data_IF_935431049553
#
_entry.id   IF_935431049553
#
_cell.length_a   1.000
_cell.length_b   1.000
_cell.length_c   1.000
_cell.angle_alpha   90.00
_cell.angle_beta   90.00
_cell.angle_gamma   90.00
#
_symmetry.space_group_name_H-M   'P 1'
#
loop_
_entity.id
_entity.type
_entity.pdbx_description
1 polymer ?
#
# COMPACT_ATOMS: atom_id res chain seq x y z
N UNK A 1 40.45 32.55 19.23
CA UNK A 1 40.93 31.80 18.45
C UNK A 1 39.81 31.56 17.85
N UNK A 2 39.42 32.52 16.53
CA UNK A 2 38.31 32.55 15.66
C UNK A 2 37.79 31.05 14.59
N UNK A 3 36.54 30.33 14.71
CA UNK A 3 36.24 29.52 13.67
C UNK A 3 36.74 29.71 12.21
N UNK A 4 37.65 29.25 11.84
CA UNK A 4 37.82 28.89 10.33
C UNK A 4 36.33 28.19 9.74
N UNK A 5 36.26 28.76 9.16
CA UNK A 5 36.13 28.25 7.52
C UNK A 5 34.84 26.87 7.74
N UNK A 6 33.36 26.81 7.51
CA UNK A 6 32.78 25.62 7.28
C UNK A 6 31.79 26.81 6.33
N UNK A 7 32.50 26.43 4.97
CA UNK A 7 31.75 26.90 3.44
C UNK A 7 30.74 25.74 3.53
N UNK A 8 29.35 26.27 3.80
CA UNK A 8 28.22 26.22 3.04
C UNK A 8 27.61 26.25 1.73
N UNK A 9 28.86 25.19 0.72
CA UNK A 9 28.22 24.48 -0.01
C UNK A 9 27.50 23.12 -0.17
N UNK A 10 26.31 23.43 0.03
CA UNK A 10 25.29 21.61 -0.17
C UNK A 10 25.75 21.24 -1.89
N UNK A 11 25.52 20.28 -1.68
CA UNK A 11 25.93 19.78 -3.53
C UNK A 11 24.48 19.91 -4.59
N UNK A 12 24.73 21.32 -5.26
CA UNK A 12 23.31 21.21 -5.93
C UNK A 12 23.30 20.33 -6.60
N UNK A 13 21.65 19.30 -6.72
CA UNK A 13 21.53 18.46 -7.41
C UNK A 13 21.27 18.85 -8.81
N UNK A 14 21.97 18.30 -9.76
CA UNK A 14 21.32 18.63 -10.62
C UNK A 14 20.13 18.99 -11.35
N UNK A 15 19.99 20.48 -11.97
CA UNK A 15 18.82 20.55 -12.02
C UNK A 15 18.09 20.18 -13.34
N UNK A 16 16.83 19.21 -12.75
CA UNK A 16 16.02 17.91 -13.84
C UNK A 16 16.01 18.72 -15.04
N UNK A 17 15.94 19.84 -15.43
CA UNK A 17 16.18 20.15 -16.56
C UNK A 17 16.83 19.36 -17.53
N UNK A 18 17.99 19.39 -16.63
CA UNK A 18 19.80 19.18 -17.25
C UNK A 18 19.96 17.33 -17.78
N UNK A 19 18.79 16.82 -17.85
CA UNK A 19 18.73 15.54 -18.34
C UNK A 19 18.16 15.69 -19.86
N UNK A 20 18.73 14.45 -21.00
CA UNK A 20 18.22 14.83 -22.04
C UNK A 20 17.05 14.41 -22.04
N UNK A 21 16.20 15.62 -22.99
CA UNK A 21 14.41 15.15 -23.04
C UNK A 21 14.46 13.59 -23.65
N UNK A 22 13.88 12.84 -22.47
CA UNK A 22 13.84 11.40 -22.63
C UNK A 22 12.95 11.63 -23.81
N UNK A 23 13.09 10.38 -25.26
CA UNK A 23 12.14 10.43 -26.56
C UNK A 23 11.01 10.61 -26.43
N UNK A 24 9.45 11.39 -25.92
CA UNK A 24 8.38 11.49 -26.03
C UNK A 24 7.78 11.03 -26.79
N UNK A 25 7.67 9.77 -27.23
CA UNK A 25 6.91 8.64 -28.07
C UNK A 25 6.73 7.42 -27.75
N UNK A 26 5.59 7.39 -27.11
CA UNK A 26 5.21 5.38 -26.79
C UNK A 26 3.71 5.97 -26.75
N UNK A 27 2.97 7.04 -26.31
CA UNK A 27 1.47 7.08 -26.65
C UNK A 27 0.80 6.24 -26.74
N UNK A 28 0.66 6.06 -27.96
CA UNK A 28 -0.17 4.83 -28.67
C UNK A 28 0.06 3.17 -27.76
N UNK A 29 1.48 2.76 -27.68
CA UNK A 29 0.93 1.68 -27.24
C UNK A 29 0.65 1.50 -25.67
N UNK A 30 1.31 2.88 -25.04
CA UNK A 30 0.93 2.89 -23.73
C UNK A 30 -0.79 3.22 -23.53
N UNK A 31 -1.18 3.90 -24.19
CA UNK A 31 -2.90 4.02 -24.22
C UNK A 31 -3.21 2.77 -24.66
N UNK A 32 -3.18 2.07 -25.56
CA UNK A 32 -3.66 0.91 -25.74
C UNK A 32 -3.42 -0.25 -24.77
N UNK A 33 -2.45 -0.38 -24.17
CA UNK A 33 -2.46 -1.31 -23.00
C UNK A 33 -3.52 -0.93 -21.95
N UNK A 34 -3.45 0.45 -21.47
CA UNK A 34 -4.04 1.13 -20.66
C UNK A 34 -5.64 0.65 -20.31
N UNK A 35 -6.26 1.34 -21.54
CA UNK A 35 -7.50 0.24 -22.46
C UNK A 35 -7.76 -1.22 -22.43
N UNK A 36 -6.85 -1.82 -22.55
CA UNK A 36 -7.05 -3.38 -22.19
C UNK A 36 -7.01 -3.55 -20.57
N UNK A 37 -6.15 -2.93 -19.93
CA UNK A 37 -6.67 -3.22 -18.17
C UNK A 37 -7.54 -2.72 -17.77
N UNK A 38 -8.07 -1.38 -18.21
CA UNK A 38 -9.25 -0.63 -17.80
C UNK A 38 -10.54 -1.41 -18.30
N UNK A 39 -10.31 -2.57 -19.36
CA UNK A 39 -11.42 -3.41 -19.71
C UNK A 39 -11.82 -4.58 -18.81
N UNK A 40 -10.76 -4.78 -17.98
CA UNK A 40 -10.59 -5.49 -16.86
C UNK A 40 -10.81 -5.32 -15.76
N UNK A 41 -10.14 -4.18 -15.60
CA UNK A 41 -10.80 -3.43 -14.01
C UNK A 41 -12.25 -3.10 -13.79
N UNK A 42 -13.01 -3.07 -15.35
CA UNK A 42 -14.28 -2.42 -14.83
C UNK A 42 -15.35 -3.66 -14.50
N UNK A 43 -14.57 -4.85 -15.54
CA UNK A 43 -15.60 -6.31 -15.36
C UNK A 43 -15.09 -7.31 -14.26
N UNK A 44 -13.75 -6.93 -13.22
CA UNK A 44 -13.36 -7.88 -12.75
C UNK A 44 -14.13 -7.32 -11.80
N UNK A 45 -15.10 -8.60 -10.76
CA UNK A 45 -15.30 -8.51 -9.23
C UNK A 45 -14.85 -9.26 -8.09
N UNK A 46 -13.70 -9.67 -8.65
CA UNK A 46 -12.76 -10.45 -7.34
C UNK A 46 -12.12 -9.13 -6.88
N UNK A 47 -11.36 -9.83 -5.41
CA UNK A 47 -10.34 -8.90 -4.38
C UNK A 47 -11.82 -7.64 -3.97
N UNK A 48 -11.45 -7.14 -2.94
CA UNK A 48 -11.80 -5.92 -2.51
C UNK A 48 -11.49 -5.06 -3.06
N UNK A 49 -12.36 -3.75 -3.39
CA UNK A 49 -12.05 -2.48 -3.79
C UNK A 49 -10.63 -1.43 -3.68
N UNK A 50 -10.12 -1.64 -2.42
CA UNK A 50 -9.13 -1.25 -2.24
C UNK A 50 -8.05 -2.12 -2.50
N UNK A 51 -7.83 -3.38 -2.68
CA UNK A 51 -6.64 -4.11 -3.28
C UNK A 51 -6.86 -3.88 -4.93
N UNK A 52 -7.89 -4.49 -5.22
CA UNK A 52 -7.79 -3.39 -6.88
C UNK A 52 -7.41 -2.42 -7.19
N UNK A 53 -7.75 -1.90 -6.87
CA UNK A 53 -7.67 -0.23 -7.23
C UNK A 53 -6.08 -0.05 -7.16
N UNK A 54 -5.38 -0.81 -5.86
CA UNK A 54 -3.83 -0.98 -5.84
C UNK A 54 -3.14 -1.65 -6.83
N UNK A 55 -4.10 -2.63 -7.12
CA UNK A 55 -2.85 -4.04 -8.03
C UNK A 55 -3.12 -3.01 -9.43
N UNK A 56 -4.37 -2.27 -10.05
CA UNK A 56 -4.36 -1.34 -11.09
C UNK A 56 -3.18 -0.26 -11.25
N UNK A 57 -3.53 0.25 -10.34
CA UNK A 57 -2.29 1.46 -9.89
C UNK A 57 -0.43 0.78 -10.39
N UNK A 58 -0.62 -0.03 -9.57
CA UNK A 58 1.00 -0.92 -9.74
C UNK A 58 0.74 -1.44 -11.19
N UNK A 59 -0.36 -1.86 -11.93
CA UNK A 59 -0.18 -2.40 -13.43
C UNK A 59 -0.21 -1.79 -14.77
N UNK A 60 -0.38 -0.18 -14.09
CA UNK A 60 -0.51 0.82 -14.85
C UNK A 60 1.34 1.15 -15.31
N UNK A 61 1.45 1.27 -13.90
CA UNK A 61 3.03 1.69 -13.52
C UNK A 61 4.03 0.68 -14.68
N UNK A 62 3.64 -0.32 -14.79
CA UNK A 62 4.06 -1.73 -15.61
C UNK A 62 3.82 -1.42 -16.86
N UNK A 63 2.79 -1.12 -17.57
CA UNK A 63 2.35 -0.91 -19.24
C UNK A 63 3.17 0.39 -19.35
N UNK A 64 3.65 1.38 -18.28
CA UNK A 64 4.36 2.61 -18.42
C UNK A 64 5.76 2.27 -19.28
N UNK A 65 6.04 1.14 -18.32
CA UNK A 65 7.44 0.59 -18.18
C UNK A 65 7.57 -0.29 -19.87
N UNK A 66 6.00 -1.51 -19.81
CA UNK A 66 6.20 -1.77 -21.82
C UNK A 66 6.33 -1.48 -22.35
N UNK A 67 5.59 0.16 -22.51
CA UNK A 67 5.36 0.78 -23.70
C UNK A 67 6.91 1.39 -23.96
N UNK A 68 7.43 1.97 -23.17
CA UNK A 68 8.42 2.80 -23.20
C UNK A 68 10.54 1.47 -23.75
N UNK A 69 9.76 0.42 -22.89
CA UNK A 69 11.61 -0.38 -23.23
C UNK A 69 10.78 -1.80 -23.93
N UNK A 70 9.66 -2.11 -24.84
CA UNK A 70 9.53 -2.99 -25.39
C UNK A 70 8.21 -3.02 -26.48
N UNK A 71 7.71 -1.22 -26.26
CA UNK A 71 6.64 -0.92 -27.46
C UNK A 71 5.52 -2.09 -27.83
N UNK A 72 5.10 -2.52 -26.22
CA UNK A 72 4.35 -4.11 -26.52
C UNK A 72 2.60 -3.31 -26.28
N UNK A 73 2.00 -4.22 -27.43
CA UNK A 73 0.91 -3.13 -27.74
C UNK A 73 -0.42 -4.35 -26.86
N UNK A 74 -0.23 -5.68 -26.59
CA UNK A 74 -1.31 -6.52 -25.93
C UNK A 74 -0.52 -7.23 -25.02
N UNK A 75 -1.14 -7.16 -24.07
CA UNK A 75 -1.11 -7.07 -22.44
C UNK A 75 -0.78 -8.67 -22.05
N UNK A 76 -1.67 -9.20 -22.94
CA UNK A 76 -1.95 -10.60 -22.82
C UNK A 76 -0.51 -11.19 -23.48
N UNK A 77 0.27 -10.23 -24.06
CA UNK A 77 1.51 -10.84 -24.71
C UNK A 77 2.77 -11.03 -23.37
N UNK A 78 2.25 -10.52 -22.41
CA UNK A 78 3.53 -10.23 -21.33
C UNK A 78 3.80 -11.44 -21.01
N UNK A 79 5.60 -11.32 -21.46
CA UNK A 79 6.49 -12.88 -21.17
C UNK A 79 7.25 -12.77 -19.74
N UNK A 80 7.41 -13.97 -19.48
CA UNK A 80 8.49 -13.76 -18.22
C UNK A 80 10.08 -12.46 -18.15
N UNK A 81 10.73 -12.41 -19.48
CA UNK A 81 11.62 -11.98 -19.94
C UNK A 81 10.89 -10.62 -19.33
N UNK A 82 9.55 -10.12 -19.78
CA UNK A 82 9.35 -8.59 -19.54
C UNK A 82 9.34 -8.81 -17.79
N UNK A 83 8.76 -8.94 -17.53
CA UNK A 83 8.19 -9.05 -16.00
C UNK A 83 9.61 -9.09 -15.26
N UNK A 84 10.66 -9.70 -15.22
CA UNK A 84 12.08 -9.64 -15.00
C UNK A 84 12.66 -8.55 -15.19
N UNK A 85 12.61 -7.95 -15.96
CA UNK A 85 13.09 -6.46 -16.89
C UNK A 85 12.66 -5.43 -15.88
N UNK A 86 11.13 -5.73 -15.14
CA UNK A 86 10.55 -4.84 -14.60
C UNK A 86 11.16 -4.90 -13.10
N UNK A 87 11.54 -6.18 -12.92
CA UNK A 87 11.94 -6.76 -11.04
C UNK A 87 12.83 -6.05 -10.65
N UNK A 88 13.96 -6.32 -12.01
CA UNK A 88 15.76 -5.21 -11.84
C UNK A 88 15.31 -3.68 -11.98
N UNK A 89 14.03 -3.44 -12.98
CA UNK A 89 14.17 -1.77 -12.95
C UNK A 89 13.66 -1.14 -11.71
N UNK A 90 12.67 -1.94 -10.79
CA UNK A 90 12.06 -1.83 -9.66
C UNK A 90 12.92 -1.79 -8.98
N UNK A 91 14.38 -2.86 -8.53
CA UNK A 91 15.06 -2.90 -7.71
C UNK A 91 16.14 -1.87 -7.72
N UNK A 92 16.34 -1.68 -8.95
CA UNK A 92 17.31 -0.37 -9.47
C UNK A 92 16.94 1.11 -8.89
N UNK A 93 15.95 0.80 -8.71
CA UNK A 93 15.04 2.33 -8.52
C UNK A 93 14.99 2.89 -7.15
N UNK A 94 15.60 1.79 -6.67
CA UNK A 94 15.50 1.68 -4.77
C UNK A 94 14.00 1.63 -4.23
N UNK A 95 12.87 0.96 -5.16
CA UNK A 95 11.41 0.48 -4.19
C UNK A 95 11.60 -0.11 -3.21
N UNK A 96 10.94 0.12 -2.03
CA UNK A 96 10.62 -0.77 -0.73
C UNK A 96 10.60 -1.84 -1.29
N UNK A 97 10.87 -3.02 -0.28
CA UNK A 97 10.92 -4.77 -0.80
C UNK A 97 9.03 -4.77 -0.81
N UNK A 98 8.66 -4.39 0.24
CA UNK A 98 6.80 -4.12 0.58
C UNK A 98 6.07 -4.16 -0.76
N UNK A 99 6.69 -2.60 -1.19
CA UNK A 99 6.34 -1.88 -2.65
C UNK A 99 5.92 -3.01 -3.93
N UNK A 100 7.42 -3.77 -3.89
CA UNK A 100 7.92 -4.67 -5.01
C UNK A 100 6.88 -6.10 -4.83
N UNK A 101 6.85 -6.20 -3.57
CA UNK A 101 6.17 -7.48 -3.99
C UNK A 101 4.31 -7.00 -3.45
N UNK A 102 3.96 -6.19 -3.34
CA UNK A 102 2.70 -5.84 -3.53
C UNK A 102 1.97 -5.48 -5.24
N UNK A 103 3.35 -4.62 -5.83
CA UNK A 103 3.32 -4.22 -7.35
C UNK A 103 2.98 -5.57 -8.14
N UNK A 104 4.54 -6.31 -7.72
CA UNK A 104 4.55 -7.90 -8.54
C UNK A 104 2.65 -8.51 -8.23
N UNK A 105 2.50 -8.97 -7.21
CA UNK A 105 0.90 -9.36 -7.12
C UNK A 105 0.09 -9.16 -7.86
N UNK A 106 -0.33 -7.84 -7.98
CA UNK A 106 -0.85 -6.44 -8.93
C UNK A 106 -0.87 -6.83 -10.29
N UNK A 107 0.40 -6.99 -10.54
CA UNK A 107 0.75 -7.25 -12.34
C UNK A 107 0.15 -8.96 -12.71
N UNK A 108 1.07 -9.92 -11.43
CA UNK A 108 0.40 -11.24 -11.74
C UNK A 108 -0.90 -11.26 -11.95
N UNK A 109 -1.86 -10.88 -11.10
CA UNK A 109 -3.19 -10.28 -10.83
C UNK A 109 -3.61 -10.21 -12.36
N UNK A 110 -3.71 -9.14 -12.98
CA UNK A 110 -3.75 -8.55 -14.06
C UNK A 110 -3.45 -9.25 -15.24
N UNK A 111 -2.50 -9.88 -15.30
CA UNK A 111 -2.08 -10.86 -16.53
C UNK A 111 -2.55 -12.08 -16.14
N UNK A 112 -2.94 -13.06 -15.50
CA UNK A 112 -4.28 -13.69 -14.94
C UNK A 112 -5.45 -13.70 -15.63
N UNK A 113 -6.17 -12.21 -15.52
CA UNK A 113 -7.18 -11.92 -15.76
C UNK A 113 -7.29 -11.54 -17.36
N UNK A 114 -5.86 -11.11 -17.84
CA UNK A 114 -5.89 -11.05 -19.26
C UNK A 114 -6.51 -12.06 -20.53
N UNK A 115 -6.09 -13.20 -19.40
CA UNK A 115 -6.33 -14.75 -20.06
C UNK A 115 -4.59 -14.80 -21.16
N UNK A 116 -4.22 -14.41 -20.36
CA UNK A 116 -2.66 -14.68 -21.37
C UNK A 116 -2.28 -16.59 -21.58
N UNK A 117 -1.72 -16.99 -22.10
CA UNK A 117 -1.09 -18.64 -22.02
C UNK A 117 0.38 -18.33 -21.03
N UNK A 118 1.01 -16.94 -21.19
CA UNK A 118 2.52 -17.03 -20.79
C UNK A 118 2.30 -17.23 -19.19
N UNK A 119 3.56 -17.77 -18.43
CA UNK A 119 3.62 -18.06 -16.88
C UNK A 119 4.96 -16.58 -16.52
N UNK A 120 4.39 -15.98 -15.52
CA UNK A 120 5.26 -15.16 -14.92
C UNK A 120 5.96 -15.49 -13.91
N UNK A 121 7.25 -15.86 -13.52
CA UNK A 121 8.04 -16.38 -12.91
C UNK A 121 7.55 -15.64 -10.77
N UNK A 122 7.30 -17.12 -10.31
CA UNK A 122 6.78 -16.84 -9.18
C UNK A 122 8.47 -15.76 -8.21
N UNK A 123 8.05 -15.20 -6.70
CA UNK A 123 8.87 -14.65 -6.16
C UNK A 123 10.37 -15.30 -6.06
N UNK A 124 10.07 -16.46 -5.32
CA UNK A 124 11.46 -17.43 -5.23
C UNK A 124 11.99 -17.03 -6.27
N UNK A 125 11.78 -16.75 -8.06
CA UNK A 125 12.59 -17.05 -8.97
C UNK A 125 13.30 -15.63 -8.97
N UNK A 126 13.35 -14.48 -8.44
CA UNK A 126 13.33 -13.62 -8.57
C UNK A 126 14.15 -12.09 -7.83
N UNK A 127 14.99 -13.14 -7.21
CA UNK A 127 15.73 -12.94 -6.16
C UNK A 127 15.54 -11.34 -5.22
N UNK A 128 14.65 -11.72 -4.94
CA UNK A 128 13.96 -9.83 -4.33
C UNK A 128 14.19 -9.76 -3.12
N UNK A 129 14.79 -8.17 -2.83
CA UNK A 129 15.04 -7.82 -1.77
C UNK A 129 14.19 -8.18 -0.50
N UNK A 130 14.95 -8.80 0.65
CA UNK A 130 14.00 -9.04 1.81
C UNK A 130 13.50 -7.80 2.82
N UNK A 131 12.33 -8.12 2.90
CA UNK A 131 12.09 -7.19 4.26
C UNK A 131 12.64 -6.68 4.94
N UNK A 132 12.93 -5.92 5.85
CA UNK A 132 13.57 -5.99 7.42
C UNK A 132 11.51 -5.23 8.23
N UNK A 133 11.51 -6.61 8.73
CA UNK A 133 10.08 -6.14 9.69
C UNK A 133 10.12 -5.84 10.90
N UNK A 134 9.64 -5.25 11.94
CA UNK A 134 9.92 -4.65 13.44
C UNK A 134 10.99 -4.36 13.81
N UNK A 135 11.88 -3.12 12.76
CA UNK A 135 13.38 -2.55 13.28
C UNK A 135 12.80 -1.89 14.29
N UNK A 136 11.57 -0.90 14.33
CA UNK A 136 11.40 0.55 15.25
C UNK A 136 10.24 -0.39 16.00
N UNK A 137 10.13 0.35 17.10
CA UNK A 137 8.97 0.00 17.82
C UNK A 137 7.67 1.05 17.28
N UNK A 138 6.94 1.04 17.11
CA UNK A 138 6.13 2.31 16.60
C UNK A 138 4.64 2.16 17.37
N UNK A 139 4.33 1.61 18.92
CA UNK A 139 3.59 1.62 19.55
C UNK A 139 3.88 3.31 20.29
N UNK A 140 2.87 3.71 20.34
CA UNK A 140 2.70 5.18 21.52
C UNK A 140 3.22 4.57 22.60
N UNK A 141 3.74 5.27 23.30
CA UNK A 141 3.93 5.36 24.78
C UNK A 141 2.22 5.78 25.51
N UNK A 142 2.49 5.44 26.75
CA UNK A 142 0.67 5.60 27.69
C UNK A 142 1.30 6.89 27.85
N UNK A 143 2.12 7.73 27.92
CA UNK A 143 2.21 9.19 27.83
C UNK A 143 1.29 10.26 26.52
N UNK A 144 1.69 9.68 25.61
CA UNK A 144 1.60 9.88 23.90
C UNK A 144 0.40 9.73 24.09
N UNK A 145 -0.43 8.56 24.50
CA UNK A 145 -2.11 8.58 24.25
C UNK A 145 -2.51 9.51 25.25
N UNK A 146 -2.12 9.90 25.95
CA UNK A 146 -2.71 10.68 27.17
C UNK A 146 -2.46 11.94 26.55
N UNK A 147 -1.32 12.80 25.81
CA UNK A 147 -1.54 13.88 25.35
C UNK A 147 -1.94 14.21 24.03
N UNK A 148 -2.27 13.39 23.20
CA UNK A 148 -3.01 13.05 22.04
C UNK A 148 -4.57 13.42 22.56
N UNK A 149 -4.69 12.69 23.20
CA UNK A 149 -6.23 12.86 24.09
C UNK A 149 -6.47 14.26 24.11
N UNK A 150 -5.95 14.77 25.31
CA UNK A 150 -6.01 16.33 25.68
C UNK A 150 -5.70 16.56 24.41
N UNK A 151 -5.17 16.78 23.84
CA UNK A 151 -5.27 17.85 22.13
C UNK A 151 -6.31 17.63 21.58
N UNK A 152 -7.37 16.42 21.44
CA UNK A 152 -8.36 16.19 20.87
C UNK A 152 -9.28 17.43 21.00
N UNK A 153 -9.27 16.91 23.10
CA UNK A 153 -10.55 17.55 23.73
C UNK A 153 -10.17 19.07 23.77
N UNK A 154 -9.09 19.73 23.70
CA UNK A 154 -8.86 21.32 23.33
C UNK A 154 -9.13 21.37 21.83
N UNK A 155 -9.02 20.53 21.20
CA UNK A 155 -9.67 20.79 19.53
C UNK A 155 -11.09 20.82 19.65
N UNK A 156 -11.89 20.70 20.62
CA UNK A 156 -13.66 20.47 20.71
C UNK A 156 -13.84 19.11 20.64
N UNK A 157 -12.94 18.14 20.10
CA UNK A 157 -12.95 16.98 19.19
C UNK A 157 -13.65 15.77 19.88
N UNK A 158 -14.19 15.85 20.70
CA UNK A 158 -14.48 14.18 22.43
C UNK A 158 -14.55 13.06 21.48
N UNK A 159 -14.94 13.04 20.25
CA UNK A 159 -15.17 11.86 19.50
C UNK A 159 -14.27 11.37 19.14
N UNK A 160 -12.63 11.88 18.73
CA UNK A 160 -11.77 11.86 18.49
C UNK A 160 -10.44 11.33 19.90
N UNK A 161 -11.14 12.32 20.75
CA UNK A 161 -10.84 11.74 22.31
C UNK A 161 -11.10 9.84 22.40
N UNK A 162 -12.76 9.52 22.69
CA UNK A 162 -12.92 8.34 22.94
C UNK A 162 -12.23 7.80 21.67
N UNK A 163 -12.37 7.93 20.59
CA UNK A 163 -11.81 6.88 19.60
C UNK A 163 -10.24 5.90 20.10
N UNK A 164 -9.40 7.13 20.53
CA UNK A 164 -8.07 6.81 20.96
C UNK A 164 -8.24 6.06 22.71
N UNK A 165 -8.94 6.83 23.25
CA UNK A 165 -8.68 5.79 24.48
C UNK A 165 -9.33 4.14 24.59
N UNK A 166 -10.58 3.95 23.31
CA UNK A 166 -11.29 2.82 22.82
C UNK A 166 -10.46 2.13 22.27
N UNK A 167 -9.57 2.57 21.26
CA UNK A 167 -8.88 1.85 20.43
C UNK A 167 -7.27 1.12 21.10
N UNK A 168 -6.73 1.84 22.12
CA UNK A 168 -5.58 1.59 22.87
C UNK A 168 -5.82 0.66 24.07
N UNK A 169 -7.46 0.73 24.71
CA UNK A 169 -7.60 0.03 25.51
C UNK A 169 -8.10 -1.79 24.85
N UNK A 170 -8.70 -2.03 23.43
CA UNK A 170 -9.47 -2.80 23.17
C UNK A 170 -8.48 -3.73 22.09
N UNK A 171 -7.45 -2.64 21.51
CA UNK A 171 -7.10 -3.39 20.23
C UNK A 171 -7.37 -3.05 18.90
N UNK A 172 -8.60 -1.80 18.76
CA UNK A 172 -9.16 -2.06 17.72
C UNK A 172 -9.04 -1.55 16.61
N UNK A 173 -8.86 -1.72 15.30
CA UNK A 173 -8.72 -1.18 13.95
C UNK A 173 -9.82 -0.15 13.96
N UNK A 174 -9.12 1.29 13.80
CA UNK A 174 -9.69 2.60 13.01
C UNK A 174 -11.09 2.07 12.63
N UNK A 175 -10.89 1.10 11.44
CA UNK A 175 -12.23 1.13 11.00
C UNK A 175 -13.72 0.05 11.75
N UNK A 176 -13.52 -0.88 12.44
CA UNK A 176 -13.59 -1.66 13.38
C UNK A 176 -14.21 -0.50 14.59
N UNK A 177 -13.75 0.50 15.29
CA UNK A 177 -14.35 1.79 15.92
C UNK A 177 -15.52 2.39 15.17
N UNK A 178 -14.94 3.25 14.10
CA UNK A 178 -16.18 3.64 13.54
C UNK A 178 -17.40 2.66 12.94
N UNK A 179 -16.73 1.21 12.40
CA UNK A 179 -18.43 0.88 12.22
C UNK A 179 -19.17 0.15 13.75
N UNK A 180 -18.58 0.10 14.77
CA UNK A 180 -19.45 -0.05 16.32
C UNK A 180 -20.40 0.20 16.38
N UNK A 181 -21.65 -0.66 16.50
CA UNK A 181 -23.00 -0.55 16.94
C UNK A 181 -23.20 -0.27 18.55
N UNK A 182 -23.96 0.40 19.23
CA UNK A 182 -24.12 0.90 20.78
C UNK A 182 -24.62 -0.77 20.83
N UNK A 183 -25.32 -1.37 20.38
CA UNK A 183 -25.76 -2.57 20.45
C UNK A 183 -24.84 -3.61 20.77
N UNK A 184 -24.02 -3.85 20.58
CA UNK A 184 -22.55 -4.90 20.41
C UNK A 184 -22.00 -4.12 21.99
N UNK A 185 -21.94 -2.82 22.33
CA UNK A 185 -21.22 -2.22 23.63
C UNK A 185 -22.44 -2.85 24.94
N UNK A 186 -23.77 -2.24 24.42
CA UNK A 186 -25.04 -3.09 25.40
C UNK A 186 -24.61 -4.48 25.65
N UNK A 187 -24.38 -5.37 24.78
CA UNK A 187 -24.16 -6.74 24.88
C UNK A 187 -22.82 -7.08 25.71
N UNK A 188 -21.90 -6.83 25.36
CA UNK A 188 -20.70 -6.27 26.04
C UNK A 188 -21.07 -5.83 27.54
N UNK A 189 -21.59 -4.95 27.74
CA UNK A 189 -21.84 -4.98 29.45
C UNK A 189 -22.54 -6.48 29.66
N UNK A 190 -23.37 -6.69 29.30
CA UNK A 190 -24.23 -7.82 30.19
C UNK A 190 -23.05 -9.17 30.23
N UNK A 191 -22.53 -9.61 28.85
CA UNK A 191 -21.51 -10.73 28.63
C UNK A 191 -20.39 -10.49 28.98
N UNK A 192 -19.86 -9.12 29.18
CA UNK A 192 -18.24 -9.18 29.39
C UNK A 192 -17.46 -9.65 28.46
N UNK A 193 -18.00 -9.01 27.21
CA UNK A 193 -17.30 -9.86 25.89
C UNK A 193 -17.82 -8.52 24.43
N UNK A 194 -17.12 -7.63 24.17
CA UNK A 194 -16.85 -6.73 23.50
C UNK A 194 -16.93 -7.56 21.40
N UNK A 195 -17.42 -8.18 20.86
CA UNK A 195 -17.79 -8.80 19.88
C UNK A 195 -17.99 -7.86 18.85
N UNK A 196 -16.73 -8.31 18.11
CA UNK A 196 -16.32 -7.40 16.95
C UNK A 196 -16.60 -7.97 15.73
N UNK A 197 -17.83 -7.66 14.73
CA UNK A 197 -18.90 -8.75 13.92
C UNK A 197 -18.10 -8.70 12.81
N UNK A 198 -17.31 -7.81 11.95
CA UNK A 198 -16.55 -7.44 10.83
C UNK A 198 -15.45 -7.28 11.02
N UNK A 199 -14.16 -8.24 11.30
CA UNK A 199 -13.38 -7.80 10.93
C UNK A 199 -12.37 -7.82 9.61
N UNK A 200 -11.42 -7.76 9.06
CA UNK A 200 -10.45 -7.69 8.07
C UNK A 200 -10.97 -9.28 7.24
N UNK A 201 -11.58 -9.53 6.32
CA UNK A 201 -11.75 -10.73 5.79
C UNK A 201 -13.18 -11.37 6.53
N UNK A 202 -14.01 -10.84 6.96
CA UNK A 202 -15.23 -11.21 7.47
C UNK A 202 -15.03 -12.15 8.67
N UNK A 203 -13.73 -11.55 9.26
CA UNK A 203 -13.40 -12.92 10.79
C UNK A 203 -14.43 -11.79 11.94
N UNK A 204 -15.10 -12.95 12.67
CA UNK A 204 -15.77 -12.45 13.91
C UNK A 204 -14.44 -12.77 15.05
N UNK A 205 -14.01 -11.51 16.08
CA UNK A 205 -13.50 -11.70 17.12
C UNK A 205 -14.01 -11.48 18.16
N UNK A 206 -14.03 -11.70 19.79
CA UNK A 206 -14.02 -11.01 20.65
C UNK A 206 -13.38 -10.89 21.79
N UNK A 207 -13.41 -9.80 22.18
CA UNK A 207 -12.46 -9.14 22.94
C UNK A 207 -13.52 -9.23 24.87
N UNK A 208 -12.43 -10.18 25.24
CA UNK A 208 -13.12 -10.24 27.07
C UNK A 208 -12.80 -8.89 27.10
N UNK A 209 -13.88 -8.09 28.06
CA UNK A 209 -13.59 -6.80 29.17
C UNK A 209 -12.99 -7.40 30.17
N UNK A 210 -11.97 -7.07 30.81
CA UNK A 210 -11.43 -6.95 32.27
C UNK A 210 -12.39 -6.30 33.10
N UNK A 211 -12.80 -6.98 33.89
CA UNK A 211 -13.19 -6.37 35.08
C UNK A 211 -12.64 -6.40 36.21
N UNK A 212 -10.98 -5.58 36.42
CA UNK A 212 -11.03 -5.22 37.19
C UNK A 212 -11.33 -4.03 38.15
#
# INVERSE_FOLDING_TARGET
MSPSEFSDELPVLPDPSSLPPLPLMSDGCYKNLINQIDAIYRHCNRCSYKTRVRYYEATQRFCKFLSEKFRLQKFKNVEDRHFRAYVEYLKETGAAPATILADLAGIRFFHRESGSKNKLSENAALDLPKREIGTENRAWLPEEIEKAKQLAEKMGRTDVAIAIEFISTFGLRLEEFCTIKVEYLMSAQHTGQLVVPKGKGGQRRAITLNTE
#
